data_IF_039131519453
#
_entry.id   IF_039131519453
#
_cell.length_a   1.000
_cell.length_b   1.000
_cell.length_c   1.000
_cell.angle_alpha   90.00
_cell.angle_beta   90.00
_cell.angle_gamma   90.00
#
_symmetry.space_group_name_H-M   'P 1'
#
loop_
_entity.id
_entity.type
_entity.pdbx_description
1 polymer ?
#
# COMPACT_ATOMS: atom_id res chain seq x y z
N UNK A 1 18.71 -20.54 -42.35
CA UNK A 1 17.99 -20.03 -41.20
C UNK A 1 17.08 -20.56 -40.37
N UNK A 2 17.40 -21.09 -39.42
CA UNK A 2 16.19 -21.97 -38.31
C UNK A 2 15.64 -21.21 -37.23
N UNK A 3 13.91 -21.77 -37.27
CA UNK A 3 12.72 -21.06 -37.07
C UNK A 3 12.93 -21.23 -35.12
N UNK A 4 14.34 -22.01 -34.72
CA UNK A 4 14.10 -21.52 -33.31
C UNK A 4 15.37 -20.68 -32.74
N UNK A 5 15.89 -20.22 -33.68
CA UNK A 5 17.15 -18.75 -33.38
C UNK A 5 15.82 -17.08 -33.10
N UNK A 6 14.87 -17.46 -33.82
CA UNK A 6 13.56 -16.50 -34.45
C UNK A 6 12.99 -16.47 -32.55
N UNK A 7 12.72 -18.08 -32.15
CA UNK A 7 11.75 -18.05 -31.21
C UNK A 7 12.50 -17.64 -29.55
N UNK A 8 13.71 -18.04 -29.50
CA UNK A 8 14.65 -17.68 -28.75
C UNK A 8 15.09 -16.14 -28.55
N UNK A 9 15.14 -15.15 -29.51
CA UNK A 9 15.49 -13.51 -29.80
C UNK A 9 13.75 -13.20 -28.96
N UNK A 10 12.90 -13.82 -29.70
CA UNK A 10 11.08 -13.45 -29.02
C UNK A 10 10.88 -13.40 -27.42
N UNK A 11 11.60 -14.53 -26.67
CA UNK A 11 11.18 -14.98 -25.61
C UNK A 11 12.21 -14.16 -24.60
N UNK A 12 13.77 -14.03 -25.26
CA UNK A 12 14.59 -12.65 -24.75
C UNK A 12 14.19 -11.20 -24.93
N UNK A 13 13.45 -10.95 -25.71
CA UNK A 13 12.19 -9.81 -25.57
C UNK A 13 11.59 -9.89 -24.77
N UNK A 14 10.34 -10.66 -24.81
CA UNK A 14 9.71 -10.95 -23.58
C UNK A 14 9.85 -10.49 -22.45
N UNK A 15 11.07 -11.53 -21.32
CA UNK A 15 11.51 -11.24 -20.31
C UNK A 15 12.36 -10.49 -20.09
N UNK A 16 12.82 -9.47 -20.99
CA UNK A 16 13.59 -8.32 -21.00
C UNK A 16 12.49 -6.99 -20.49
N UNK A 17 11.38 -7.33 -21.88
CA UNK A 17 10.34 -6.13 -21.21
C UNK A 17 9.67 -6.60 -20.14
N UNK A 18 9.10 -7.95 -19.95
CA UNK A 18 8.46 -7.60 -18.22
C UNK A 18 9.35 -7.45 -17.20
N UNK A 19 10.61 -7.78 -17.14
CA UNK A 19 11.79 -7.27 -16.15
C UNK A 19 11.60 -5.65 -16.09
N UNK A 20 11.61 -5.15 -17.62
CA UNK A 20 11.43 -3.55 -17.89
C UNK A 20 10.50 -2.99 -16.93
N UNK A 21 9.08 -3.43 -17.47
CA UNK A 21 7.94 -2.83 -16.88
C UNK A 21 7.27 -3.07 -15.68
N UNK A 22 8.20 -4.51 -15.01
CA UNK A 22 8.52 -4.82 -13.34
C UNK A 22 9.06 -3.71 -12.79
N UNK A 23 9.96 -3.01 -13.34
CA UNK A 23 10.53 -2.12 -12.96
C UNK A 23 9.94 -0.71 -12.43
N UNK A 24 9.44 -0.57 -13.67
CA UNK A 24 8.41 0.81 -13.56
C UNK A 24 7.71 0.66 -12.99
N UNK A 25 6.55 -0.60 -12.99
CA UNK A 25 5.42 -0.72 -11.82
C UNK A 25 5.72 -0.47 -10.32
N UNK A 26 6.37 -1.09 -9.57
CA UNK A 26 7.09 -0.49 -8.60
C UNK A 26 7.72 0.73 -8.26
N UNK A 27 8.00 1.35 -8.90
CA UNK A 27 8.31 2.87 -8.62
C UNK A 27 6.93 3.66 -8.49
N UNK A 28 6.59 3.43 -9.64
CA UNK A 28 5.18 4.29 -9.56
C UNK A 28 4.01 3.63 -8.61
N UNK A 29 4.18 2.71 -7.95
CA UNK A 29 3.30 2.23 -6.87
C UNK A 29 4.01 2.98 -5.39
N UNK A 30 5.39 2.80 -5.20
CA UNK A 30 6.48 3.53 -4.23
C UNK A 30 5.92 4.88 -3.97
N UNK A 31 5.87 5.62 -4.93
CA UNK A 31 5.99 6.95 -5.34
C UNK A 31 4.23 7.14 -5.08
N UNK A 32 3.27 6.59 -5.72
CA UNK A 32 1.91 6.89 -5.24
C UNK A 32 1.47 7.11 -4.43
N UNK A 33 1.85 5.73 -3.56
CA UNK A 33 1.83 5.69 -1.73
C UNK A 33 2.77 6.41 -1.08
N UNK A 34 3.55 7.09 -1.21
CA UNK A 34 4.18 8.12 -0.57
C UNK A 34 3.77 8.99 -0.64
N UNK A 35 2.97 9.51 -2.20
CA UNK A 35 2.59 10.86 -2.11
C UNK A 35 1.38 10.54 -1.28
N UNK A 36 0.01 9.65 -1.19
CA UNK A 36 -0.81 10.06 -0.56
C UNK A 36 -0.41 9.64 1.08
N UNK A 37 0.51 9.16 1.42
CA UNK A 37 0.38 8.95 2.83
C UNK A 37 0.96 10.25 3.31
N UNK A 38 1.03 11.28 2.32
CA UNK A 38 1.48 13.11 3.34
C UNK A 38 0.32 13.43 4.01
N UNK A 39 -0.89 13.45 3.22
CA UNK A 39 -2.03 13.98 3.91
C UNK A 39 -2.79 13.06 4.71
N UNK A 40 -2.09 11.58 5.22
CA UNK A 40 -2.20 10.62 6.03
C UNK A 40 -1.66 11.53 7.10
N UNK A 41 -0.34 11.12 7.31
CA UNK A 41 0.64 11.79 8.17
C UNK A 41 0.38 13.03 8.47
N UNK A 42 -0.26 14.42 8.14
CA UNK A 42 -1.10 15.56 8.49
C UNK A 42 -1.78 15.63 8.90
N UNK A 43 -2.92 14.31 8.74
CA UNK A 43 -4.58 14.24 9.02
C UNK A 43 -4.50 13.40 10.87
N UNK A 44 -3.21 13.05 10.88
CA UNK A 44 -2.72 12.03 12.20
C UNK A 44 -2.00 13.41 12.71
N UNK A 45 -1.47 14.28 12.56
CA UNK A 45 -0.81 15.19 13.18
C UNK A 45 -0.90 16.31 13.50
N UNK A 46 -2.23 16.69 13.01
CA UNK A 46 -3.04 18.37 13.57
C UNK A 46 -4.05 17.89 14.46
N UNK A 47 -4.84 16.70 14.21
CA UNK A 47 -5.69 17.05 15.66
C UNK A 47 -4.51 16.32 16.98
N UNK A 48 -3.16 16.05 16.71
CA UNK A 48 -2.66 15.84 18.10
C UNK A 48 -2.12 17.69 18.46
N UNK A 49 -1.99 17.93 17.41
CA UNK A 49 -1.54 19.63 17.96
C UNK A 49 -2.74 20.27 18.41
N UNK A 50 -4.08 20.10 17.74
CA UNK A 50 -5.06 20.31 18.59
C UNK A 50 -5.57 19.81 19.99
N UNK A 51 -4.67 19.15 20.30
CA UNK A 51 -4.72 18.69 21.72
C UNK A 51 -3.81 19.08 22.49
N UNK A 52 -3.38 20.55 21.94
CA UNK A 52 -2.57 20.58 22.89
C UNK A 52 -1.29 20.54 22.52
N UNK A 53 -0.62 19.42 21.98
CA UNK A 53 0.94 18.90 22.03
C UNK A 53 1.93 20.44 21.21
N UNK A 54 3.07 20.10 21.25
CA UNK A 54 4.05 20.81 20.81
C UNK A 54 4.20 20.30 18.76
N UNK A 55 3.92 21.49 18.08
CA UNK A 55 4.50 21.45 16.69
C UNK A 55 5.19 20.42 16.17
N UNK A 56 6.29 19.96 17.10
CA UNK A 56 7.72 19.36 16.57
C UNK A 56 6.94 17.91 17.23
N UNK A 57 6.31 17.66 18.55
CA UNK A 57 5.88 16.71 18.44
C UNK A 57 4.64 15.74 18.37
N UNK A 58 3.91 16.57 17.82
CA UNK A 58 2.57 16.08 16.49
C UNK A 58 3.39 15.61 15.35
N UNK A 59 4.19 16.03 15.02
CA UNK A 59 5.02 16.16 13.65
C UNK A 59 5.80 14.99 13.58
N UNK A 60 6.21 14.67 14.67
CA UNK A 60 6.90 13.40 15.11
C UNK A 60 6.48 12.46 14.76
N UNK A 61 5.01 12.30 15.76
CA UNK A 61 4.41 11.23 15.78
C UNK A 61 3.93 10.79 14.40
N UNK A 62 3.44 11.85 13.47
CA UNK A 62 2.88 11.71 12.18
C UNK A 62 3.80 10.89 11.86
N UNK A 63 5.35 11.26 11.79
CA UNK A 63 6.07 10.38 10.82
C UNK A 63 6.21 9.06 11.39
N UNK A 64 6.27 9.19 12.99
CA UNK A 64 6.29 7.43 13.58
C UNK A 64 4.88 6.55 13.15
N UNK A 65 3.77 7.13 12.75
CA UNK A 65 2.86 6.50 12.05
C UNK A 65 3.42 5.98 11.03
N UNK A 66 4.01 6.91 9.99
CA UNK A 66 3.84 6.81 8.33
C UNK A 66 5.45 5.56 8.49
N UNK A 67 6.09 5.34 9.26
CA UNK A 67 7.18 4.65 9.45
C UNK A 67 6.83 3.05 9.91
N UNK A 68 5.27 3.13 10.21
CA UNK A 68 4.61 1.44 10.65
C UNK A 68 4.09 0.81 8.97
N UNK A 69 4.45 1.72 8.54
CA UNK A 69 3.92 0.86 6.41
C UNK A 69 5.30 -0.05 6.14
N UNK A 70 6.17 0.49 6.10
CA UNK A 70 7.25 -0.43 5.45
C UNK A 70 7.80 -1.39 6.58
N UNK A 71 7.79 -0.83 7.61
CA UNK A 71 7.99 -2.31 8.67
C UNK A 71 6.74 -3.30 8.53
N UNK A 72 5.55 -3.40 9.05
CA UNK A 72 4.20 -4.10 8.27
C UNK A 72 4.37 -4.41 6.56
N UNK A 73 4.85 -3.90 5.41
CA UNK A 73 4.51 -4.10 4.38
C UNK A 73 6.00 -5.02 4.50
N UNK A 74 7.37 -5.53 4.82
CA UNK A 74 8.23 -5.80 4.97
C UNK A 74 7.94 -7.28 5.69
N UNK A 75 7.31 -7.54 6.76
CA UNK A 75 6.31 -8.22 7.45
C UNK A 75 5.63 -9.08 6.64
N UNK A 76 4.16 -8.26 6.55
CA UNK A 76 3.37 -8.36 5.07
C UNK A 76 4.01 -9.28 4.24
N UNK A 77 4.64 -9.02 3.81
CA UNK A 77 5.41 -9.85 2.54
C UNK A 77 6.42 -10.88 3.26
N UNK A 78 6.74 -11.18 4.26
CA UNK A 78 7.01 -12.69 4.16
C UNK A 78 5.88 -13.32 4.97
N UNK A 79 4.96 -12.80 5.48
CA UNK A 79 3.97 -13.59 5.93
C UNK A 79 2.91 -13.86 4.28
N UNK A 80 2.65 -13.33 3.75
CA UNK A 80 1.85 -13.23 2.11
C UNK A 80 2.81 -14.50 1.68
N UNK A 81 4.07 -14.92 1.70
CA UNK A 81 4.88 -15.86 0.68
C UNK A 81 4.56 -17.11 1.50
N UNK A 82 4.34 -17.42 2.69
CA UNK A 82 4.11 -18.59 3.56
C UNK A 82 2.36 -18.94 3.09
N UNK A 83 1.57 -18.23 3.42
CA UNK A 83 0.10 -18.26 3.53
C UNK A 83 -0.29 -17.78 1.87
N UNK A 84 0.11 -18.24 0.92
CA UNK A 84 -0.53 -18.18 -0.38
C UNK A 84 -1.74 -18.64 -0.72
N UNK A 85 -2.19 -19.40 -0.47
CA UNK A 85 -3.52 -19.94 -0.36
C UNK A 85 -4.88 -19.63 0.56
N UNK A 86 -3.86 -19.30 2.22
CA UNK A 86 -5.14 -18.46 2.81
C UNK A 86 -5.46 -16.91 2.50
N UNK A 87 -4.50 -15.68 1.73
CA UNK A 87 -4.98 -15.56 1.44
C UNK A 87 -5.95 -14.57 1.04
N UNK A 88 -6.99 -15.55 -0.23
CA UNK A 88 -8.24 -14.91 -0.94
C UNK A 88 -9.05 -14.77 0.11
N UNK A 89 -9.16 -15.43 1.34
CA UNK A 89 -9.75 -15.92 2.19
C UNK A 89 -10.19 -14.58 3.31
N UNK A 90 -8.37 -14.43 3.54
CA UNK A 90 -8.47 -13.29 4.58
C UNK A 90 -8.46 -11.89 3.36
N UNK A 91 -8.45 -11.81 2.53
CA UNK A 91 -8.82 -10.66 1.74
C UNK A 91 -10.03 -10.38 1.81
N UNK A 92 -11.14 -11.84 1.57
CA UNK A 92 -12.34 -11.13 1.67
C UNK A 92 -12.89 -10.85 2.82
N UNK A 93 -12.76 -11.79 3.48
CA UNK A 93 -12.82 -11.20 5.05
C UNK A 93 -12.65 -9.93 5.61
N UNK A 94 -11.40 -9.37 5.18
CA UNK A 94 -11.11 -7.89 5.30
C UNK A 94 -11.82 -6.99 4.73
N UNK A 95 -11.99 -7.29 3.29
CA UNK A 95 -12.74 -6.44 2.55
C UNK A 95 -14.17 -6.21 3.02
N UNK A 96 -15.09 -7.36 3.57
CA UNK A 96 -16.35 -7.43 3.97
C UNK A 96 -16.15 -6.44 5.65
N UNK A 97 -15.15 -6.68 6.43
CA UNK A 97 -14.74 -5.59 7.28
C UNK A 97 -15.20 -4.13 6.75
N UNK A 98 -14.19 -3.93 6.02
CA UNK A 98 -14.17 -2.79 6.02
C UNK A 98 -15.55 -2.22 5.49
N UNK A 99 -16.09 -3.05 4.62
CA UNK A 99 -17.55 -2.60 4.17
C UNK A 99 -18.65 -2.50 5.41
N UNK A 100 -18.15 -3.14 6.42
CA UNK A 100 -19.27 -2.81 7.78
C UNK A 100 -19.10 -2.00 8.50
N UNK A 101 -18.00 -1.44 8.92
CA UNK A 101 -17.10 -0.06 9.38
C UNK A 101 -17.60 0.77 8.21
N UNK A 102 -17.36 1.26 7.30
CA UNK A 102 -18.22 2.29 6.52
C UNK A 102 -19.27 2.04 6.61
N UNK A 103 -20.46 1.55 6.78
CA UNK A 103 -22.10 1.63 6.95
C UNK A 103 -22.18 1.77 8.35
N UNK A 104 -21.55 0.75 9.29
CA UNK A 104 -21.73 1.38 10.48
C UNK A 104 -21.31 2.78 11.07
N UNK A 105 -20.12 3.27 11.28
CA UNK A 105 -19.74 4.62 11.53
C UNK A 105 -19.35 5.74 10.24
N UNK A 106 -19.19 5.56 8.97
CA UNK A 106 -18.69 6.70 7.99
C UNK A 106 -19.87 7.31 7.69
N UNK A 107 -20.79 6.41 7.04
CA UNK A 107 -22.63 6.99 6.66
C UNK A 107 -23.07 7.50 7.82
N UNK A 108 -23.36 7.04 8.64
CA UNK A 108 -24.32 8.47 9.59
C UNK A 108 -23.43 9.86 10.49
N UNK A 109 -22.11 9.17 10.23
CA UNK A 109 -21.30 10.34 10.74
C UNK A 109 -21.23 11.70 9.33
N UNK A 110 -21.41 11.32 8.14
CA UNK A 110 -21.21 11.90 7.30
C UNK A 110 -22.50 12.28 6.54
N UNK A 111 -24.08 11.68 7.34
CA UNK A 111 -24.90 12.47 7.33
C UNK A 111 -25.82 13.26 7.84
N UNK A 112 -24.91 12.70 9.12
CA UNK A 112 -25.05 13.81 10.48
C UNK A 112 -24.12 15.20 10.47
N UNK A 113 -23.54 15.79 9.96
CA UNK A 113 -23.08 16.86 10.04
C UNK A 113 -23.18 17.72 8.33
#
# INVERSE_FOLDING_TARGET
MTQGSKKKRADVRRVRKGKIQGKGRRRNLAIGIGIQNFPEGLAVSLPLKAFGFSLWKSFWYGQLSGMVEPIFGILGALAVSMARPLLPYALSFAAGAMIYVVVDDIIPEASSG
#
